data_IF_616344434952
#
_entry.id   IF_616344434952
#
_cell.length_a   1.000
_cell.length_b   1.000
_cell.length_c   1.000
_cell.angle_alpha   90.00
_cell.angle_beta   90.00
_cell.angle_gamma   90.00
#
_symmetry.space_group_name_H-M   'P 1'
#
loop_
_entity.id
_entity.type
_entity.pdbx_description
1 polymer ?
#
# COMPACT_ATOMS: atom_id res chain seq x y z
N UNK A 1 -41.93 -0.11 -19.85
CA UNK A 1 -41.15 -0.07 -19.33
C UNK A 1 -39.88 -1.14 -19.78
N UNK A 2 -38.90 -0.35 -20.46
CA UNK A 2 -37.35 -0.92 -20.95
C UNK A 2 -37.23 -2.00 -20.37
N UNK A 3 -36.94 -3.36 -21.12
CA UNK A 3 -36.10 -4.18 -20.12
C UNK A 3 -34.37 -4.28 -20.27
N UNK A 4 -33.95 -4.35 -18.66
CA UNK A 4 -32.57 -3.82 -18.10
C UNK A 4 -32.26 -5.63 -18.95
N UNK A 5 -31.16 -4.99 -19.84
CA UNK A 5 -30.35 -6.15 -20.02
C UNK A 5 -29.34 -6.95 -18.84
N UNK A 6 -29.30 -8.63 -18.72
CA UNK A 6 -28.30 -8.94 -17.62
C UNK A 6 -26.70 -8.30 -18.06
N UNK A 7 -25.83 -8.38 -16.95
CA UNK A 7 -24.61 -8.29 -16.94
C UNK A 7 -24.20 -9.25 -16.34
N UNK A 8 -22.83 -9.32 -17.15
CA UNK A 8 -21.76 -10.67 -16.39
C UNK A 8 -20.50 -9.75 -15.80
N UNK A 9 -21.35 -9.57 -14.64
CA UNK A 9 -19.91 -8.90 -13.47
C UNK A 9 -19.88 -9.37 -12.21
N UNK A 10 -19.79 -11.00 -12.29
CA UNK A 10 -19.66 -11.64 -10.90
C UNK A 10 -18.28 -11.80 -10.27
N UNK A 11 -17.78 -10.56 -9.95
CA UNK A 11 -16.14 -10.72 -9.40
C UNK A 11 -15.31 -12.08 -9.31
N UNK A 12 -16.41 -12.84 -8.61
CA UNK A 12 -15.72 -13.92 -7.77
C UNK A 12 -15.49 -14.78 -8.84
N UNK A 13 -16.39 -14.80 -9.88
CA UNK A 13 -15.98 -15.96 -11.31
C UNK A 13 -14.78 -15.65 -12.29
N UNK A 14 -14.48 -14.15 -12.02
CA UNK A 14 -13.40 -13.58 -12.89
C UNK A 14 -12.26 -14.14 -12.03
N UNK A 15 -11.16 -14.61 -12.99
CA UNK A 15 -9.72 -15.32 -12.60
C UNK A 15 -8.76 -13.78 -12.97
N UNK A 16 -8.28 -12.88 -11.98
CA UNK A 16 -7.53 -11.53 -12.21
C UNK A 16 -6.12 -11.73 -12.66
N UNK A 17 -5.43 -11.49 -13.08
CA UNK A 17 -3.74 -11.61 -13.48
C UNK A 17 -3.21 -11.13 -12.43
N UNK A 18 -2.01 -11.43 -12.34
CA UNK A 18 -1.17 -10.83 -11.03
C UNK A 18 -1.21 -9.03 -10.98
N UNK A 19 -0.92 -8.61 -12.85
CA UNK A 19 -1.08 -7.06 -13.32
C UNK A 19 -2.73 -6.41 -12.37
N UNK A 20 -3.37 -7.25 -13.03
CA UNK A 20 -4.34 -6.75 -12.62
C UNK A 20 -4.57 -6.61 -10.75
N UNK A 21 -4.00 -7.46 -9.87
CA UNK A 21 -4.27 -7.48 -8.20
C UNK A 21 -2.95 -6.28 -7.86
N UNK A 22 -1.98 -6.16 -8.24
CA UNK A 22 -0.92 -5.24 -8.49
C UNK A 22 -1.98 -3.71 -8.53
N UNK A 23 -2.78 -3.45 -9.88
CA UNK A 23 -3.16 -2.19 -9.79
C UNK A 23 -4.31 -1.77 -9.02
N UNK A 24 -5.07 -3.02 -8.40
CA UNK A 24 -6.00 -2.74 -7.36
C UNK A 24 -5.34 -2.40 -6.49
N UNK A 25 -4.23 -3.04 -5.60
CA UNK A 25 -3.76 -2.90 -4.59
C UNK A 25 -2.53 -1.08 -4.55
N UNK A 26 -2.52 -1.02 -5.71
CA UNK A 26 -2.27 0.42 -5.33
C UNK A 26 -2.86 1.11 -5.41
N UNK A 27 -4.51 0.91 -5.76
CA UNK A 27 -5.68 2.21 -5.48
C UNK A 27 -5.92 2.53 -4.10
N UNK A 28 -5.76 0.91 -3.70
CA UNK A 28 -6.09 0.42 -2.42
C UNK A 28 -5.26 1.44 -1.38
N UNK A 29 -4.13 0.83 -1.53
CA UNK A 29 -3.09 1.62 -0.77
C UNK A 29 -2.59 3.13 -1.09
N UNK A 30 -3.29 3.67 -2.24
CA UNK A 30 -3.45 5.22 -2.37
C UNK A 30 -4.68 5.51 -1.18
N UNK A 31 -5.51 5.46 -1.24
CA UNK A 31 -6.76 5.50 -0.73
C UNK A 31 -6.12 5.13 0.90
N UNK A 32 -5.91 4.07 1.61
CA UNK A 32 -5.02 4.05 2.78
C UNK A 32 -4.18 4.94 3.79
N UNK A 33 -3.40 5.61 2.83
CA UNK A 33 -2.08 6.65 3.04
C UNK A 33 -3.20 7.54 3.23
N UNK A 34 -4.17 8.13 2.09
CA UNK A 34 -4.66 9.27 2.19
C UNK A 34 -5.89 9.60 3.17
N UNK A 35 -6.12 8.63 3.76
CA UNK A 35 -7.28 8.41 5.18
C UNK A 35 -6.08 8.33 6.23
N UNK A 36 -4.83 7.76 6.23
CA UNK A 36 -3.95 7.66 7.48
C UNK A 36 -3.33 9.21 7.47
N UNK A 37 -3.23 10.29 6.63
CA UNK A 37 -3.09 11.33 6.69
C UNK A 37 -2.89 11.84 8.33
N UNK A 38 -4.31 12.01 8.56
CA UNK A 38 -4.59 12.81 9.61
C UNK A 38 -3.66 12.43 11.08
N UNK A 39 -3.98 10.92 10.99
CA UNK A 39 -3.28 9.90 11.91
C UNK A 39 -1.76 10.05 12.22
N UNK A 40 -1.27 10.25 10.69
CA UNK A 40 0.76 10.38 11.13
C UNK A 40 0.58 11.48 10.85
N UNK A 41 0.35 12.97 10.77
CA UNK A 41 0.58 14.56 11.54
C UNK A 41 0.41 14.07 12.66
N UNK A 42 -0.47 13.49 13.51
CA UNK A 42 -0.73 13.78 14.83
C UNK A 42 -0.11 13.00 15.91
N UNK A 43 0.42 11.64 15.16
CA UNK A 43 2.23 10.84 15.81
C UNK A 43 3.12 11.74 15.20
N UNK A 44 2.88 12.19 14.53
CA UNK A 44 4.29 13.70 14.06
C UNK A 44 4.18 14.76 15.30
N UNK A 45 3.05 15.47 15.41
CA UNK A 45 3.05 16.08 16.24
C UNK A 45 3.37 15.89 17.71
N UNK A 46 2.90 14.95 18.30
CA UNK A 46 3.41 14.61 19.41
C UNK A 46 4.98 14.33 19.97
N UNK A 47 5.14 13.61 18.66
CA UNK A 47 6.79 13.47 18.66
C UNK A 47 7.79 14.55 18.82
N UNK A 48 6.82 15.69 17.82
CA UNK A 48 8.33 16.65 18.50
C UNK A 48 7.69 17.81 19.43
N UNK A 49 6.45 17.94 20.16
CA UNK A 49 6.20 18.89 21.50
C UNK A 49 6.91 18.95 22.56
N UNK A 50 7.02 18.12 23.34
CA UNK A 50 7.52 17.92 24.34
C UNK A 50 7.98 16.46 24.55
N UNK A 51 8.98 16.35 25.54
CA UNK A 51 9.32 15.44 26.39
C UNK A 51 8.77 14.10 27.02
N UNK A 52 7.68 15.29 27.77
CA UNK A 52 6.53 14.16 28.15
C UNK A 52 5.38 13.72 27.43
N UNK A 53 5.15 14.74 26.40
CA UNK A 53 4.12 14.45 25.08
C UNK A 53 4.92 12.58 23.82
N UNK A 54 6.23 12.97 23.53
CA UNK A 54 6.77 11.99 23.05
C UNK A 54 6.52 10.47 23.81
N UNK A 55 6.89 10.28 25.12
CA UNK A 55 7.03 9.28 25.93
C UNK A 55 5.57 9.22 26.32
N UNK A 56 4.53 9.55 26.19
CA UNK A 56 3.07 9.51 26.07
C UNK A 56 2.64 8.67 24.51
N UNK A 57 3.00 9.28 23.56
CA UNK A 57 3.06 8.72 22.26
C UNK A 57 3.74 7.54 21.82
N UNK A 58 5.14 7.11 22.31
CA UNK A 58 5.79 5.95 22.53
C UNK A 58 4.86 5.18 22.56
N UNK A 59 4.20 5.07 23.99
CA UNK A 59 3.15 4.57 24.93
C UNK A 59 1.99 3.61 23.67
N UNK A 60 1.55 4.94 23.18
CA UNK A 60 0.44 4.13 22.19
C UNK A 60 1.16 3.52 21.48
N UNK A 61 2.39 3.93 20.44
CA UNK A 61 2.97 3.36 19.43
C UNK A 61 3.45 1.77 19.66
N UNK A 62 4.10 1.14 21.04
CA UNK A 62 4.34 0.45 21.80
C UNK A 62 3.27 -0.51 21.98
N UNK A 63 1.81 -0.45 21.90
CA UNK A 63 0.76 -1.16 21.95
C UNK A 63 0.94 -2.20 20.80
N UNK A 64 0.85 -3.46 20.62
CA UNK A 64 0.73 -4.50 19.38
C UNK A 64 0.38 -3.94 18.68
N UNK A 65 -1.24 -3.74 18.51
CA UNK A 65 -2.01 -3.24 17.61
C UNK A 65 -1.49 -2.26 16.86
N UNK A 66 -1.46 -1.08 17.78
CA UNK A 66 -0.71 -0.04 16.84
C UNK A 66 0.23 0.00 16.18
N UNK A 67 1.59 -0.76 16.36
CA UNK A 67 2.56 -1.40 15.85
C UNK A 67 2.41 -2.39 14.18
N UNK A 68 1.25 -3.04 14.80
CA UNK A 68 0.44 -3.86 13.55
C UNK A 68 -0.24 -3.02 12.49
N UNK A 69 -0.89 -2.23 12.54
CA UNK A 69 -1.79 -0.47 12.22
C UNK A 69 -0.37 -0.08 10.76
N UNK A 70 0.53 0.36 11.78
CA UNK A 70 1.87 1.11 11.18
C UNK A 70 2.38 -0.16 10.53
N UNK A 71 2.78 -1.01 10.57
CA UNK A 71 3.77 -2.17 9.64
C UNK A 71 2.45 -2.21 8.17
N UNK A 72 1.31 -2.37 8.35
CA UNK A 72 0.57 -1.99 7.51
C UNK A 72 0.02 -1.10 6.81
N UNK A 73 0.90 0.17 7.54
CA UNK A 73 0.89 1.29 6.79
C UNK A 73 1.96 1.77 5.87
N UNK A 74 3.04 1.14 6.74
CA UNK A 74 4.32 1.15 5.91
C UNK A 74 4.49 0.28 4.63
N UNK A 75 3.89 -1.18 4.34
CA UNK A 75 3.73 -1.74 3.78
C UNK A 75 2.71 -1.15 2.62
N UNK A 76 1.55 -0.45 2.72
CA UNK A 76 0.86 0.03 1.94
C UNK A 76 1.85 1.02 1.28
N UNK A 77 2.62 1.60 1.82
CA UNK A 77 3.04 3.15 1.60
C UNK A 77 4.41 2.48 0.57
N UNK A 78 5.28 1.63 0.73
CA UNK A 78 6.50 0.39 -0.28
C UNK A 78 5.61 -0.01 -1.14
N UNK A 79 4.65 -0.78 -0.99
CA UNK A 79 3.75 -0.84 -2.57
C UNK A 79 3.47 0.10 -2.73
N UNK A 80 2.69 1.22 -2.63
CA UNK A 80 2.05 1.95 -3.69
C UNK A 80 3.41 3.09 -4.00
N UNK A 81 4.30 3.44 -3.68
CA UNK A 81 5.46 3.55 -4.33
C UNK A 81 6.62 2.64 -5.56
N UNK A 82 6.82 1.64 -5.25
CA UNK A 82 6.77 0.61 -6.00
C UNK A 82 6.25 0.04 -6.98
N UNK A 83 4.71 -0.01 -6.56
CA UNK A 83 3.84 0.37 -7.76
C UNK A 83 3.55 1.75 -8.67
N UNK A 84 4.19 2.76 -8.23
CA UNK A 84 4.05 4.07 -8.71
C UNK A 84 5.06 4.31 -9.86
N UNK A 85 6.30 3.98 -9.54
CA UNK A 85 7.21 3.60 -10.31
C UNK A 85 6.85 2.95 -11.34
N UNK A 86 6.83 1.83 -11.64
CA UNK A 86 6.35 1.08 -12.41
C UNK A 86 5.13 1.26 -13.38
N UNK A 87 3.90 1.84 -12.54
CA UNK A 87 3.70 2.97 -14.07
C UNK A 87 3.78 4.19 -14.37
N UNK A 88 4.84 5.08 -13.53
CA UNK A 88 5.82 5.92 -14.67
C UNK A 88 6.52 5.20 -15.87
N UNK A 89 6.77 4.28 -15.29
CA UNK A 89 8.15 3.66 -16.34
C UNK A 89 7.01 3.09 -17.65
N UNK A 90 5.51 2.99 -17.22
CA UNK A 90 4.82 2.33 -18.70
C UNK A 90 4.18 3.55 -19.30
N UNK A 91 4.23 4.55 -18.57
CA UNK A 91 4.18 6.10 -18.41
C UNK A 91 5.38 6.52 -19.91
N UNK A 92 6.62 6.27 -19.51
CA UNK A 92 7.69 6.14 -20.66
C UNK A 92 7.43 4.89 -21.33
N UNK A 93 6.86 4.66 -21.80
CA UNK A 93 6.65 3.01 -22.68
C UNK A 93 7.62 2.17 -22.19
N UNK A 94 8.16 2.02 -21.04
CA UNK A 94 8.99 0.94 -20.58
C UNK A 94 7.96 -0.45 -20.28
N UNK A 95 8.21 -1.36 -20.58
CA UNK A 95 7.89 -3.18 -20.01
C UNK A 95 6.48 -3.44 -20.12
N UNK A 96 6.15 -2.79 -22.14
CA UNK A 96 4.69 -2.87 -22.39
C UNK A 96 4.68 -4.63 -22.81
N UNK A 97 5.15 -4.99 -22.94
CA UNK A 97 5.30 -6.75 -23.16
C UNK A 97 4.57 -7.64 -21.90
N UNK A 98 4.03 -8.58 -22.29
CA UNK A 98 3.04 -9.26 -21.27
C UNK A 98 4.18 -10.10 -20.08
N UNK A 99 5.33 -9.98 -20.88
CA UNK A 99 6.20 -10.80 -19.86
C UNK A 99 6.99 -10.36 -19.09
N UNK A 100 7.15 -8.64 -19.63
CA UNK A 100 7.84 -7.60 -18.72
C UNK A 100 6.63 -7.63 -17.68
N UNK A 101 5.61 -7.18 -18.40
CA UNK A 101 4.40 -6.31 -17.38
C UNK A 101 4.08 -7.72 -16.35
N UNK A 102 4.09 -8.87 -16.18
CA UNK A 102 3.86 -9.35 -15.22
C UNK A 102 4.96 -10.02 -14.17
N UNK A 103 6.53 -9.56 -14.97
CA UNK A 103 7.76 -9.70 -14.74
C UNK A 103 7.80 -8.77 -13.37
N UNK A 104 7.71 -7.32 -13.37
CA UNK A 104 7.48 -6.42 -12.88
C UNK A 104 6.23 -6.23 -11.37
N UNK A 105 5.18 -6.81 -11.80
CA UNK A 105 4.07 -6.66 -11.14
C UNK A 105 4.56 -7.42 -10.16
N UNK A 106 5.43 -8.95 -10.44
CA UNK A 106 6.01 -9.73 -9.18
C UNK A 106 6.98 -9.31 -8.56
N UNK A 107 7.92 -8.11 -9.13
CA UNK A 107 8.72 -7.32 -9.07
C UNK A 107 8.25 -6.56 -7.67
N UNK A 108 7.33 -5.92 -7.96
CA UNK A 108 6.45 -4.96 -6.81
C UNK A 108 6.19 -5.39 -5.93
N UNK A 109 5.57 -6.59 -5.94
CA UNK A 109 5.46 -7.20 -4.60
C UNK A 109 6.29 -7.93 -3.49
N UNK A 110 7.50 -8.08 -4.49
CA UNK A 110 9.13 -8.90 -4.01
C UNK A 110 9.47 -7.77 -3.08
N UNK A 111 9.99 -6.48 -3.68
CA UNK A 111 10.76 -5.64 -3.41
C UNK A 111 9.67 -5.10 -1.85
N UNK A 112 8.43 -4.70 -2.34
CA UNK A 112 8.10 -3.91 -1.60
C UNK A 112 7.85 -4.50 0.23
N UNK A 113 7.55 -6.32 0.09
CA UNK A 113 7.45 -6.65 0.69
C UNK A 113 8.77 -7.18 1.61
N UNK A 114 10.37 -7.21 0.70
CA UNK A 114 11.11 -7.23 1.07
C UNK A 114 11.52 -6.09 2.30
N UNK A 115 11.24 -4.74 1.70
CA UNK A 115 11.62 -3.18 2.31
C UNK A 115 10.59 -3.22 3.03
N UNK A 116 9.41 -3.81 3.49
CA UNK A 116 8.51 -4.10 4.68
C UNK A 116 9.27 -4.65 5.84
N UNK A 117 9.62 -5.68 5.50
CA UNK A 117 10.42 -6.45 6.70
C UNK A 117 12.04 -6.15 6.82
N UNK A 118 12.39 -5.73 6.45
CA UNK A 118 13.85 -4.58 6.87
C UNK A 118 13.45 -3.77 7.71
N UNK A 119 12.55 -2.87 6.88
CA UNK A 119 11.81 -1.09 8.02
C UNK A 119 11.49 -1.62 9.11
N UNK A 120 10.60 -2.62 8.76
CA UNK A 120 9.28 -3.32 10.06
C UNK A 120 10.56 -3.87 11.23
N UNK A 121 11.42 -4.59 10.82
CA UNK A 121 12.26 -4.76 11.92
C UNK A 121 12.89 -3.56 12.84
N UNK A 122 13.04 -2.39 12.29
CA UNK A 122 13.25 -1.44 13.10
C UNK A 122 11.90 -0.98 13.86
N UNK A 123 11.15 -1.33 13.80
CA UNK A 123 9.52 -0.81 14.34
C UNK A 123 9.49 -1.86 15.45
N UNK A 124 10.33 -3.36 15.76
CA UNK A 124 9.96 -4.18 16.56
C UNK A 124 11.43 -4.07 17.55
#
# INVERSE_FOLDING_TARGET
>A
MQKKRPKHLDLGKISLPIMAKVSILHRISGVALFLALPLLIYLLQGSLSSEADFEAYRAVVAFPLMKLILLGLLWAFLHHFCAGIRFLMFDMHKGQSLEAARASAKAVLVVSIALTVVIGGVLW
#
